data_IF_616821147841
#
_entry.id   IF_616821147841
#
_cell.length_a   1.000
_cell.length_b   1.000
_cell.length_c   1.000
_cell.angle_alpha   90.00
_cell.angle_beta   90.00
_cell.angle_gamma   90.00
#
_symmetry.space_group_name_H-M   'P 1'
#
loop_
_entity.id
_entity.type
_entity.pdbx_description
1 polymer ?
#
# COMPACT_ATOMS: atom_id res chain seq x y z
N UNK A 1 7.14 -11.23 -22.86
CA UNK A 1 8.05 -10.52 -22.59
C UNK A 1 8.67 -10.96 -21.11
N UNK A 2 10.27 -11.00 -21.09
CA UNK A 2 10.67 -11.41 -19.50
C UNK A 2 11.01 -10.11 -18.44
N UNK A 3 9.88 -9.08 -18.24
CA UNK A 3 9.92 -8.13 -17.64
C UNK A 3 10.44 -8.69 -16.54
N UNK A 4 11.14 -7.65 -15.98
CA UNK A 4 11.38 -8.09 -14.41
C UNK A 4 10.11 -7.79 -13.73
N UNK A 5 9.91 -8.43 -12.92
CA UNK A 5 8.42 -8.13 -11.94
C UNK A 5 8.74 -7.54 -10.47
N UNK A 6 8.62 -6.20 -10.38
CA UNK A 6 8.60 -5.69 -9.21
C UNK A 6 8.41 -5.94 -7.96
N UNK A 7 8.69 -5.70 -6.46
CA UNK A 7 7.58 -6.00 -5.46
C UNK A 7 7.65 -4.78 -4.95
N UNK A 8 7.04 -3.59 -4.51
CA UNK A 8 7.31 -2.59 -3.67
C UNK A 8 6.26 -2.90 -2.39
N UNK A 9 7.00 -2.63 -1.27
CA UNK A 9 6.44 -2.61 0.22
C UNK A 9 6.15 -0.78 0.87
N UNK A 10 5.34 -0.64 1.19
CA UNK A 10 4.95 0.24 1.82
C UNK A 10 4.58 -0.19 3.30
N UNK A 11 5.48 0.13 4.06
CA UNK A 11 5.09 -0.20 5.73
C UNK A 11 4.81 1.36 6.39
N UNK A 12 3.83 0.85 6.92
CA UNK A 12 3.02 1.50 8.05
C UNK A 12 3.06 0.72 9.38
N UNK A 13 3.60 2.00 10.33
CA UNK A 13 3.81 1.28 11.77
C UNK A 13 3.07 2.50 12.59
N UNK A 14 3.36 3.60 12.48
CA UNK A 14 3.33 4.63 13.75
C UNK A 14 2.27 5.86 13.10
N UNK A 15 2.52 5.44 12.07
CA UNK A 15 1.95 6.62 11.26
C UNK A 15 0.05 6.52 11.46
N UNK A 16 -0.44 7.80 11.84
CA UNK A 16 -1.64 7.91 11.70
C UNK A 16 -2.66 6.99 10.26
N UNK A 17 -2.19 7.84 9.21
CA UNK A 17 -3.07 7.35 7.85
C UNK A 17 -2.30 7.45 6.56
N UNK A 18 -2.59 7.31 5.21
CA UNK A 18 -2.20 7.39 4.04
C UNK A 18 -2.02 8.76 4.11
N UNK A 19 -1.15 9.29 4.07
CA UNK A 19 -1.13 11.17 4.30
C UNK A 19 -1.86 11.43 2.69
N UNK A 20 -3.10 12.14 3.45
CA UNK A 20 -3.75 13.52 2.30
C UNK A 20 -2.18 14.53 1.67
N UNK A 21 -2.48 15.15 0.33
CA UNK A 21 -1.60 15.93 -0.05
C UNK A 21 -2.42 16.96 -0.77
N UNK A 22 -2.42 18.69 -0.67
CA UNK A 22 -2.88 19.33 -1.11
C UNK A 22 -2.38 19.50 -2.74
N UNK A 23 -3.73 19.65 -3.39
CA UNK A 23 -3.89 20.03 -4.93
C UNK A 23 -3.44 21.04 -5.10
N UNK A 24 -2.11 21.33 -5.27
CA UNK A 24 -1.18 22.33 -5.53
C UNK A 24 -1.14 22.62 -7.35
N UNK A 25 -0.99 23.76 -7.61
CA UNK A 25 -0.47 24.19 -8.73
C UNK A 25 0.58 23.01 -9.93
N UNK A 26 1.63 23.11 -8.72
CA UNK A 26 2.99 22.27 -9.51
C UNK A 26 1.99 20.26 -9.48
N UNK A 27 1.37 19.89 -8.46
CA UNK A 27 0.89 18.70 -8.41
C UNK A 27 0.09 18.58 -9.92
N UNK A 28 -0.52 19.45 -10.18
CA UNK A 28 -1.79 19.68 -11.30
C UNK A 28 -0.74 18.99 -12.38
N UNK A 29 0.78 19.58 -12.86
CA UNK A 29 1.32 18.85 -13.99
C UNK A 29 1.94 17.49 -13.67
N UNK A 30 2.34 17.10 -12.28
CA UNK A 30 2.47 15.93 -12.63
C UNK A 30 1.49 15.24 -12.16
N UNK A 31 0.30 15.12 -12.00
CA UNK A 31 -1.17 14.44 -11.88
C UNK A 31 -1.42 14.27 -13.54
N UNK A 32 -1.15 15.21 -14.77
CA UNK A 32 -1.58 15.03 -15.82
C UNK A 32 -0.88 13.95 -16.42
N UNK A 33 0.71 14.19 -16.56
CA UNK A 33 2.17 13.63 -16.78
C UNK A 33 1.74 12.25 -16.54
N UNK A 34 1.61 11.94 -14.99
CA UNK A 34 2.13 10.92 -14.34
C UNK A 34 1.33 10.09 -14.11
N UNK A 35 0.53 10.39 -13.18
CA UNK A 35 -0.50 9.58 -12.63
C UNK A 35 -1.86 9.50 -13.04
N UNK A 36 -2.38 10.06 -13.64
CA UNK A 36 -4.01 10.42 -14.12
C UNK A 36 -3.86 9.24 -15.25
N UNK A 37 -2.98 8.84 -16.12
CA UNK A 37 -2.92 8.00 -17.12
C UNK A 37 -3.11 6.50 -16.56
N UNK A 38 -2.03 6.53 -15.26
CA UNK A 38 -2.01 5.11 -14.59
C UNK A 38 -3.31 4.88 -13.69
N UNK A 39 -4.32 5.88 -13.31
CA UNK A 39 -5.49 5.63 -12.57
C UNK A 39 -6.38 5.11 -13.57
N UNK A 40 -6.29 5.93 -14.80
CA UNK A 40 -7.25 6.07 -15.82
C UNK A 40 -7.37 4.37 -16.23
N UNK A 41 -6.26 3.63 -16.28
CA UNK A 41 -5.98 2.16 -16.63
C UNK A 41 -6.56 1.38 -15.37
N UNK A 42 -6.50 1.72 -14.33
CA UNK A 42 -6.15 0.83 -13.09
C UNK A 42 -7.95 0.87 -12.54
N UNK A 43 -8.87 2.15 -12.00
CA UNK A 43 -10.05 2.00 -11.82
C UNK A 43 -10.61 1.90 -12.52
N UNK A 44 -11.95 1.44 -11.72
CA UNK A 44 -13.19 1.08 -12.17
C UNK A 44 -13.94 2.19 -12.62
N UNK A 45 -13.89 3.17 -12.05
CA UNK A 45 -14.43 4.48 -12.45
C UNK A 45 -13.77 5.91 -11.96
N UNK A 46 -13.59 6.38 -12.80
CA UNK A 46 -11.98 7.89 -13.18
C UNK A 46 -12.84 8.97 -12.55
N UNK A 47 -14.29 9.11 -12.23
CA UNK A 47 -15.12 10.64 -12.02
C UNK A 47 -14.19 11.32 -11.63
N UNK A 48 -13.72 10.83 -10.44
CA UNK A 48 -13.14 11.82 -9.25
C UNK A 48 -11.82 11.14 -9.15
N UNK A 49 -10.96 10.47 -9.89
CA UNK A 49 -9.78 10.31 -9.53
C UNK A 49 -8.53 11.26 -9.34
N UNK A 50 -8.60 12.47 -9.68
CA UNK A 50 -7.46 13.34 -9.01
C UNK A 50 -7.60 13.55 -7.47
N UNK A 51 -9.10 13.73 -7.05
CA UNK A 51 -9.50 13.67 -5.72
C UNK A 51 -9.18 13.04 -4.99
N UNK A 52 -9.45 11.72 -5.49
CA UNK A 52 -9.13 10.17 -4.43
C UNK A 52 -8.08 9.66 -4.64
N UNK A 53 -7.15 10.36 -5.65
CA UNK A 53 -5.90 10.23 -5.63
C UNK A 53 -4.66 10.99 -4.25
N UNK A 54 -5.42 12.39 -4.37
CA UNK A 54 -4.95 13.08 -3.20
C UNK A 54 -4.86 13.16 -1.91
N UNK A 55 -6.37 12.05 -2.00
CA UNK A 55 -7.09 12.06 -0.89
C UNK A 55 -6.49 10.99 0.30
N UNK A 56 -5.79 9.99 -0.40
CA UNK A 56 -4.99 9.12 0.17
C UNK A 56 -3.15 8.75 -1.08
N UNK A 57 -3.01 10.50 -0.76
CA UNK A 57 -1.75 10.32 -1.86
C UNK A 57 -1.34 9.13 -1.39
N UNK A 58 -0.33 8.71 -0.31
CA UNK A 58 0.56 7.35 -0.10
C UNK A 58 0.42 6.07 -0.75
N UNK A 59 -1.00 6.22 -0.35
CA UNK A 59 -1.95 4.86 -0.69
C UNK A 59 -1.72 4.40 -2.62
N UNK A 60 -2.30 5.89 -3.36
CA UNK A 60 -2.48 5.73 -4.66
C UNK A 60 -1.41 5.71 -5.22
N UNK A 61 -0.28 6.58 -4.97
CA UNK A 61 1.18 6.52 -5.48
C UNK A 61 1.59 4.98 -5.90
N UNK A 62 1.46 4.60 -4.44
CA UNK A 62 2.32 3.27 -4.56
C UNK A 62 0.97 2.17 -5.71
N UNK A 63 0.06 2.24 -5.52
CA UNK A 63 -0.86 1.45 -6.23
C UNK A 63 -0.94 1.59 -7.86
N UNK A 64 -0.56 2.98 -8.30
CA UNK A 64 -0.40 3.03 -9.75
C UNK A 64 0.46 2.55 -10.32
N UNK A 65 1.60 1.73 -9.54
CA UNK A 65 2.81 0.73 -9.89
C UNK A 65 2.41 -0.20 -10.61
N UNK A 66 1.44 -0.58 -9.95
CA UNK A 66 0.82 -1.62 -10.39
C UNK A 66 0.42 -1.95 -12.15
N UNK A 67 0.13 -0.86 -12.42
CA UNK A 67 -0.27 -0.60 -14.14
C UNK A 67 0.98 -1.06 -14.91
N UNK A 68 2.78 -1.13 -14.41
CA UNK A 68 3.34 -1.68 -15.23
C UNK A 68 3.47 -3.70 -14.63
N UNK A 69 2.37 -4.14 -14.22
CA UNK A 69 2.56 -5.54 -13.85
C UNK A 69 3.36 -5.97 -12.58
N UNK A 70 3.40 -4.54 -11.78
CA UNK A 70 4.58 -4.90 -10.37
C UNK A 70 3.37 -5.36 -9.55
N UNK A 71 3.42 -5.46 -8.25
CA UNK A 71 2.96 -6.23 -6.95
C UNK A 71 3.46 -4.80 -5.98
N UNK A 72 2.07 -4.78 -5.22
CA UNK A 72 2.33 -3.41 -3.75
C UNK A 72 1.75 -4.20 -3.09
N UNK A 73 2.73 -4.06 -1.39
CA UNK A 73 2.14 -4.92 -0.16
C UNK A 73 2.48 -3.71 0.64
N UNK A 74 1.32 -3.76 1.35
CA UNK A 74 1.04 -2.56 2.46
C UNK A 74 1.69 -3.76 3.36
N UNK A 75 1.99 -3.16 4.33
CA UNK A 75 2.84 -3.83 5.59
C UNK A 75 2.44 -3.25 6.75
N UNK A 76 1.44 -3.68 7.99
CA UNK A 76 0.94 -2.66 9.23
C UNK A 76 0.78 -3.74 10.14
N UNK A 77 0.74 -3.37 11.45
CA UNK A 77 -0.22 -4.69 12.02
C UNK A 77 -1.22 -4.81 12.03
N UNK A 78 -1.78 -6.13 12.70
CA UNK A 78 -3.11 -6.65 12.45
C UNK A 78 -4.00 -5.67 13.10
N UNK A 79 -3.79 -5.12 14.39
CA UNK A 79 -4.61 -4.30 15.42
C UNK A 79 -4.91 -2.92 14.24
N UNK A 80 -4.34 -2.18 13.43
CA UNK A 80 -4.66 -1.28 12.46
C UNK A 80 -5.28 -1.17 11.33
N UNK A 81 -6.82 -2.06 11.85
CA UNK A 81 -8.41 -1.72 11.00
C UNK A 81 -8.03 -0.96 10.37
N UNK A 82 -7.99 0.05 10.56
CA UNK A 82 -8.44 1.65 9.64
C UNK A 82 -7.46 1.60 8.84
N UNK A 83 -5.85 1.42 8.77
CA UNK A 83 -5.12 1.32 7.43
C UNK A 83 -5.68 0.01 6.76
N UNK A 84 -6.11 -1.36 7.14
CA UNK A 84 -7.07 -2.11 6.21
C UNK A 84 -8.02 -1.94 5.79
N UNK A 85 -8.66 -1.17 6.42
CA UNK A 85 -9.98 -0.65 5.81
C UNK A 85 -9.72 0.35 4.39
N UNK A 86 -8.81 0.97 5.03
CA UNK A 86 -8.42 2.13 3.49
C UNK A 86 -7.71 1.13 2.39
N UNK A 87 -7.28 0.21 2.40
CA UNK A 87 -6.13 -0.44 1.49
C UNK A 87 -7.51 -1.18 0.53
N UNK A 88 -8.59 -1.96 1.29
CA UNK A 88 -9.22 -3.25 1.18
C UNK A 88 -10.65 -1.62 0.35
N UNK A 89 -10.83 -0.88 0.69
CA UNK A 89 -11.62 0.21 -0.06
C UNK A 89 -11.03 0.74 -1.36
N UNK A 90 -9.57 1.01 -1.86
CA UNK A 90 -8.82 0.99 -2.40
C UNK A 90 -8.93 -0.41 -3.88
N UNK A 91 -8.85 -1.42 -2.86
CA UNK A 91 -9.00 -3.04 -3.75
C UNK A 91 -10.30 -2.81 -4.57
N UNK A 92 -11.32 -2.90 -3.74
CA UNK A 92 -12.59 -2.62 -4.34
C UNK A 92 -13.05 -1.48 -5.92
N UNK A 93 -11.65 -0.21 -6.02
CA UNK A 93 -12.14 0.64 -6.66
C UNK A 93 -11.09 0.23 -7.62
N UNK A 94 -10.75 -0.53 -7.62
CA UNK A 94 -9.50 -1.06 -8.95
C UNK A 94 -10.39 -2.46 -9.50
N UNK A 95 -10.28 -2.75 -10.72
CA UNK A 95 -10.06 -3.24 -11.93
C UNK A 95 -9.79 -4.68 -11.77
N UNK A 96 -10.30 -5.91 -11.49
CA UNK A 96 -10.41 -7.13 -10.98
C UNK A 96 -8.40 -7.60 -11.34
N UNK A 97 -8.39 -7.33 -13.17
CA UNK A 97 -7.08 -7.60 -13.46
C UNK A 97 -5.84 -7.16 -12.45
N UNK A 98 -5.94 -5.93 -11.85
CA UNK A 98 -4.98 -5.27 -11.18
C UNK A 98 -4.90 -5.47 -9.81
N UNK A 99 -6.39 -5.36 -9.10
CA UNK A 99 -6.70 -5.41 -8.02
C UNK A 99 -5.65 -6.99 -6.79
N UNK A 100 -5.26 -7.83 -7.73
CA UNK A 100 -4.74 -9.35 -7.59
C UNK A 100 -3.35 -8.78 -6.74
N UNK A 101 -2.65 -7.77 -7.30
CA UNK A 101 -1.79 -7.18 -7.29
C UNK A 101 -1.47 -6.27 -6.13
N UNK A 102 -2.48 -6.55 -5.86
CA UNK A 102 -2.87 -5.27 -3.65
C UNK A 102 -2.77 -6.22 -3.20
N UNK A 103 -1.59 -6.32 -2.18
CA UNK A 103 -1.60 -7.58 -1.02
C UNK A 103 -1.18 -6.86 0.23
N UNK A 104 -1.73 -7.36 1.25
CA UNK A 104 -1.69 -6.84 2.97
C UNK A 104 -1.07 -8.34 3.38
N UNK A 105 0.03 -7.74 4.27
CA UNK A 105 0.88 -8.53 4.83
C UNK A 105 0.86 -8.09 6.51
N UNK A 106 0.67 -8.41 7.39
CA UNK A 106 0.79 -8.44 8.75
C UNK A 106 2.37 -8.29 9.32
N UNK A 107 2.80 -7.32 9.98
CA UNK A 107 3.97 -7.33 10.55
C UNK A 107 4.23 -8.68 11.59
N UNK A 108 2.76 -8.78 12.60
CA UNK A 108 2.70 -9.82 13.34
C UNK A 108 2.89 -11.21 12.78
N UNK A 109 2.53 -11.48 11.64
CA UNK A 109 2.79 -12.88 10.72
C UNK A 109 4.10 -12.77 10.53
N UNK A 110 5.24 -11.96 9.79
CA UNK A 110 6.65 -11.55 9.86
C UNK A 110 7.18 -11.57 11.23
N UNK A 111 6.63 -11.22 12.12
CA UNK A 111 7.65 -11.76 13.50
C UNK A 111 7.44 -13.17 14.17
N UNK A 112 5.85 -13.50 14.11
CA UNK A 112 6.00 -15.06 14.36
C UNK A 112 6.54 -15.80 13.20
N UNK A 113 6.80 -15.81 12.10
CA UNK A 113 7.66 -16.83 11.30
C UNK A 113 9.29 -16.12 11.67
N UNK A 114 9.25 -15.34 12.25
CA UNK A 114 10.54 -14.63 12.39
C UNK A 114 10.80 -15.89 13.98
N UNK A 115 9.95 -15.34 14.66
CA UNK A 115 10.34 -16.21 16.35
C UNK A 115 10.47 -17.83 15.89
N UNK A 116 9.87 -18.48 14.53
CA UNK A 116 10.32 -19.60 14.65
C UNK A 116 11.70 -20.00 14.10
N UNK A 117 12.65 -19.01 13.58
CA UNK A 117 13.60 -19.46 13.04
C UNK A 117 14.82 -19.30 14.51
N UNK A 118 15.40 -20.55 14.45
CA UNK A 118 16.26 -20.41 15.35
C UNK A 118 17.30 -19.10 15.59
N UNK A 119 18.07 -19.03 14.67
CA UNK A 119 18.61 -17.79 15.04
C UNK A 119 18.27 -16.41 15.23
N UNK A 120 17.04 -16.24 14.56
CA UNK A 120 15.89 -14.80 15.05
C UNK A 120 15.26 -15.08 16.10
N UNK A 121 14.49 -15.86 17.03
CA UNK A 121 12.84 -16.10 17.52
C UNK A 121 13.41 -14.74 18.50
N UNK A 122 14.42 -15.15 19.38
CA UNK A 122 14.61 -14.04 20.89
C UNK A 122 14.58 -12.22 19.97
N UNK A 123 15.06 -12.15 18.86
CA UNK A 123 14.76 -10.92 18.30
C UNK A 123 13.56 -10.89 17.83
N UNK A 124 13.02 -11.29 17.41
CA UNK A 124 11.24 -11.15 16.29
C UNK A 124 10.66 -11.00 18.26
N UNK A 125 10.54 -11.80 19.16
CA UNK A 125 9.90 -12.26 20.08
C UNK A 125 10.09 -10.76 21.11
N UNK A 126 11.45 -10.00 21.10
CA UNK A 126 11.16 -8.59 21.86
C UNK A 126 10.48 -7.74 21.21
N UNK A 127 10.81 -7.73 19.78
CA UNK A 127 10.47 -7.29 18.56
C UNK A 127 8.90 -6.80 18.75
N UNK A 128 8.19 -7.71 18.95
CA UNK A 128 6.86 -7.88 19.61
C UNK A 128 6.10 -7.77 20.55
N UNK A 129 6.33 -8.14 21.30
CA UNK A 129 6.45 -7.70 22.87
C UNK A 129 6.77 -5.75 23.17
N UNK A 130 7.53 -5.42 22.07
CA UNK A 130 7.76 -4.15 22.11
C UNK A 130 6.88 -2.96 21.67
N UNK A 131 6.50 -3.99 20.31
CA UNK A 131 5.76 -2.84 19.05
C UNK A 131 4.30 -3.11 19.14
N UNK A 132 4.05 -4.77 19.63
CA UNK A 132 3.19 -5.49 18.88
C UNK A 132 1.88 -5.73 20.04
N UNK A 133 2.50 -6.04 21.14
CA UNK A 133 1.88 -6.21 21.94
C UNK A 133 1.05 -4.98 23.22
N UNK A 134 0.15 -4.55 22.86
CA UNK A 134 -0.75 -3.33 23.59
C UNK A 134 -1.06 -3.45 25.07
#
# INVERSE_FOLDING_TARGET
NNGVKNIYFEVKYTEETFETKSNSNNDNSRWYKHYQPSMDKILKDNTNAKDLFFSQYQLWRNIVRISNNDTVVFVFPVSRKDLEAEVNSAIEKVKPEYANSIKILHIDDICKSGENHDKLSSHYAKFREKYLEY
#
